data_IF_167544320708
#
_entry.id   IF_167544320708
#
_cell.length_a   1.000
_cell.length_b   1.000
_cell.length_c   1.000
_cell.angle_alpha   90.00
_cell.angle_beta   90.00
_cell.angle_gamma   90.00
#
_symmetry.space_group_name_H-M   'P 1'
#
loop_
_entity.id
_entity.type
_entity.pdbx_description
1 polymer ?
#
# COMPACT_ATOMS: atom_id res chain seq x y z
N UNK A 1 -83.26 -24.21 0.40
CA UNK A 1 -81.82 -24.03 0.70
C UNK A 1 -81.05 -23.11 0.24
N UNK A 2 -80.79 -22.59 0.35
CA UNK A 2 -79.55 -21.07 -0.29
C UNK A 2 -78.27 -22.50 -0.23
N UNK A 3 -77.73 -22.41 -1.87
CA UNK A 3 -76.38 -23.21 -1.94
C UNK A 3 -75.70 -22.26 -2.04
N UNK A 4 -74.56 -22.24 -0.70
CA UNK A 4 -73.40 -21.39 -0.41
C UNK A 4 -72.55 -22.13 -1.38
N UNK A 5 -71.97 -21.42 -2.77
CA UNK A 5 -71.11 -21.92 -3.64
C UNK A 5 -70.20 -21.17 -2.70
N UNK A 6 -68.67 -22.16 -2.34
CA UNK A 6 -67.47 -21.90 -1.77
C UNK A 6 -66.56 -21.39 -2.62
N UNK A 7 -67.00 -21.65 -3.82
CA UNK A 7 -65.23 -21.12 -5.11
C UNK A 7 -64.39 -22.56 -4.94
N UNK A 8 -63.81 -21.87 -5.74
CA UNK A 8 -62.39 -22.71 -5.79
C UNK A 8 -61.43 -22.71 -4.01
N UNK A 9 -61.77 -23.50 -3.66
CA UNK A 9 -61.21 -23.42 -2.13
C UNK A 9 -59.55 -23.53 -2.08
N UNK A 10 -58.87 -24.43 -3.36
CA UNK A 10 -58.28 -25.25 -3.69
C UNK A 10 -57.14 -24.46 -4.88
N UNK A 11 -56.01 -23.90 -4.40
CA UNK A 11 -54.57 -23.79 -4.85
C UNK A 11 -54.40 -25.52 -5.62
N UNK A 12 -53.90 -25.75 -7.03
CA UNK A 12 -53.76 -26.67 -7.76
C UNK A 12 -52.16 -26.67 -7.93
N UNK A 13 -51.29 -27.04 -7.61
CA UNK A 13 -50.29 -27.37 -7.35
C UNK A 13 -49.78 -28.18 -9.09
N UNK A 14 -48.99 -27.97 -10.34
CA UNK A 14 -49.42 -28.75 -11.24
C UNK A 14 -47.70 -29.09 -12.25
N UNK A 15 -46.75 -28.83 -11.09
CA UNK A 15 -45.37 -28.75 -11.13
C UNK A 15 -44.70 -27.92 -11.89
N UNK A 16 -43.32 -28.44 -12.97
CA UNK A 16 -43.13 -27.75 -13.56
C UNK A 16 -43.81 -26.91 -14.83
N UNK A 17 -43.68 -25.48 -15.15
CA UNK A 17 -44.40 -25.34 -16.09
C UNK A 17 -43.83 -25.65 -17.37
N UNK A 18 -45.17 -26.10 -18.20
CA UNK A 18 -45.09 -26.75 -19.51
C UNK A 18 -45.80 -25.48 -20.75
N UNK A 19 -45.33 -25.42 -21.53
CA UNK A 19 -45.96 -24.14 -22.84
C UNK A 19 -46.83 -25.38 -23.30
N UNK A 20 -46.89 -26.51 -23.01
CA UNK A 20 -48.23 -27.03 -24.18
C UNK A 20 -49.58 -27.43 -23.23
N UNK A 21 -49.14 -26.92 -21.60
CA UNK A 21 -50.39 -27.10 -21.03
C UNK A 21 -51.13 -25.94 -20.84
N UNK A 22 -52.59 -26.48 -20.50
CA UNK A 22 -53.91 -25.30 -20.98
C UNK A 22 -53.32 -25.13 -18.85
N UNK A 23 -53.49 -23.78 -18.89
CA UNK A 23 -53.51 -23.83 -16.99
C UNK A 23 -54.65 -22.60 -16.58
N UNK A 24 -55.53 -22.83 -15.81
CA UNK A 24 -56.70 -22.05 -15.24
C UNK A 24 -56.51 -20.91 -14.17
N UNK A 25 -57.26 -20.56 -13.74
CA UNK A 25 -57.17 -19.82 -12.55
C UNK A 25 -57.10 -20.44 -11.71
N UNK A 26 -55.67 -20.21 -10.27
CA UNK A 26 -55.35 -20.71 -9.34
C UNK A 26 -54.75 -22.05 -9.25
N UNK A 27 -53.88 -22.32 -10.41
CA UNK A 27 -53.04 -23.41 -11.03
C UNK A 27 -51.83 -22.69 -10.27
N UNK A 28 -50.85 -23.44 -9.53
CA UNK A 28 -49.59 -23.30 -9.35
C UNK A 28 -48.45 -23.77 -10.09
N UNK A 29 -47.57 -23.44 -10.43
CA UNK A 29 -46.30 -24.02 -11.48
C UNK A 29 -45.10 -23.56 -10.78
N UNK A 30 -44.32 -24.05 -11.17
CA UNK A 30 -42.74 -23.39 -10.71
C UNK A 30 -42.33 -23.57 -12.00
N UNK A 31 -41.00 -22.61 -12.46
CA UNK A 31 -40.27 -22.45 -13.09
C UNK A 31 -38.91 -21.71 -12.68
N UNK A 32 -37.80 -22.50 -13.36
CA UNK A 32 -36.69 -22.24 -13.26
C UNK A 32 -35.48 -21.11 -13.87
N UNK A 33 -35.37 -20.02 -14.05
CA UNK A 33 -34.96 -19.44 -14.78
C UNK A 33 -33.55 -18.82 -14.30
N UNK A 34 -32.68 -19.48 -15.03
CA UNK A 34 -31.05 -19.23 -14.79
C UNK A 34 -31.57 -20.47 -13.35
N UNK A 35 -30.53 -19.63 -12.54
CA UNK A 35 -30.32 -20.52 -11.26
C UNK A 35 -31.20 -20.46 -10.47
N UNK A 36 -32.29 -19.45 -10.82
CA UNK A 36 -33.94 -19.18 -9.96
C UNK A 36 -34.71 -19.84 -10.37
N UNK A 37 -35.59 -20.47 -9.08
CA UNK A 37 -36.58 -21.20 -9.18
C UNK A 37 -37.76 -20.00 -8.53
N UNK A 38 -39.18 -20.01 -8.66
CA UNK A 38 -39.98 -19.12 -8.86
C UNK A 38 -41.47 -20.15 -8.49
N UNK A 39 -42.22 -19.75 -8.17
CA UNK A 39 -43.21 -20.04 -8.47
C UNK A 39 -44.63 -19.33 -8.42
N UNK A 40 -45.50 -19.61 -9.63
CA UNK A 40 -45.96 -18.18 -9.99
C UNK A 40 -48.09 -19.03 -9.52
N UNK A 41 -48.39 -18.33 -9.97
CA UNK A 41 -50.28 -18.66 -9.85
C UNK A 41 -50.43 -17.86 -10.76
N UNK A 42 -51.61 -19.04 -11.79
CA UNK A 42 -52.33 -18.60 -12.84
C UNK A 42 -53.66 -17.66 -12.62
N UNK A 43 -54.04 -16.49 -13.18
CA UNK A 43 -54.61 -15.44 -12.43
C UNK A 43 -55.76 -15.69 -13.72
N UNK A 44 -55.39 -15.87 -15.10
CA UNK A 44 -56.04 -15.81 -16.43
C UNK A 44 -55.68 -17.25 -16.91
N UNK A 45 -56.93 -17.73 -17.31
CA UNK A 45 -56.49 -18.84 -18.41
C UNK A 45 -55.13 -18.17 -19.48
N UNK A 46 -54.65 -19.88 -19.42
CA UNK A 46 -53.21 -19.34 -20.64
C UNK A 46 -52.96 -20.63 -20.77
N UNK A 47 -52.28 -20.60 -21.89
CA UNK A 47 -51.65 -21.86 -22.97
C UNK A 47 -50.42 -21.02 -23.59
N UNK A 48 -49.03 -21.65 -23.69
CA UNK A 48 -48.38 -21.28 -24.21
C UNK A 48 -47.73 -19.84 -23.48
N UNK A 49 -47.94 -19.10 -23.05
CA UNK A 49 -47.45 -18.44 -21.82
C UNK A 49 -46.95 -18.56 -21.01
N UNK A 50 -45.32 -18.26 -20.89
CA UNK A 50 -44.57 -18.81 -20.38
C UNK A 50 -44.60 -17.68 -18.77
N UNK A 51 -44.88 -17.97 -17.78
CA UNK A 51 -44.73 -17.22 -16.49
C UNK A 51 -43.87 -16.30 -15.96
N UNK A 52 -42.48 -15.97 -16.25
CA UNK A 52 -41.80 -14.92 -16.10
C UNK A 52 -40.96 -15.09 -17.41
N UNK A 53 -40.50 -13.94 -18.40
CA UNK A 53 -39.17 -14.11 -19.34
C UNK A 53 -37.71 -13.27 -18.68
N UNK A 54 -37.98 -13.27 -17.56
CA UNK A 54 -36.45 -12.71 -16.64
C UNK A 54 -36.89 -11.73 -15.65
N UNK A 55 -37.63 -12.17 -14.74
CA UNK A 55 -37.58 -11.43 -13.41
C UNK A 55 -38.89 -10.60 -13.42
N UNK A 56 -39.94 -11.11 -14.26
CA UNK A 56 -41.05 -9.90 -14.50
C UNK A 56 -42.35 -10.68 -14.76
N UNK A 57 -43.08 -11.37 -14.27
CA UNK A 57 -44.46 -12.20 -14.33
C UNK A 57 -44.87 -12.01 -15.38
N UNK A 58 -45.06 -12.81 -16.39
CA UNK A 58 -46.52 -12.58 -17.41
C UNK A 58 -47.81 -11.69 -17.03
N UNK A 59 -48.42 -11.57 -17.81
CA UNK A 59 -50.17 -10.61 -17.48
C UNK A 59 -51.08 -11.59 -16.94
N UNK A 60 -50.80 -13.04 -17.62
CA UNK A 60 -51.54 -14.46 -16.91
C UNK A 60 -51.15 -14.66 -15.70
N UNK A 61 -50.16 -14.42 -15.14
CA UNK A 61 -49.52 -15.16 -13.47
C UNK A 61 -49.12 -14.11 -12.83
N UNK A 62 -48.88 -14.03 -11.19
CA UNK A 62 -48.46 -13.50 -10.62
C UNK A 62 -47.32 -14.18 -9.53
N UNK A 63 -46.66 -13.85 -8.75
CA UNK A 63 -45.54 -14.39 -8.25
C UNK A 63 -46.65 -14.76 -7.34
N UNK A 64 -45.91 -16.10 -6.38
CA UNK A 64 -46.16 -16.63 -5.30
C UNK A 64 -45.42 -16.66 -4.57
N UNK A 65 -44.55 -17.20 -4.54
CA UNK A 65 -43.27 -16.70 -4.19
C UNK A 65 -42.13 -16.74 -5.27
N UNK A 66 -41.33 -15.39 -5.27
CA UNK A 66 -39.64 -15.76 -5.97
C UNK A 66 -38.65 -16.12 -5.51
N UNK A 67 -38.15 -16.80 -6.13
CA UNK A 67 -36.74 -17.63 -6.10
C UNK A 67 -36.18 -16.14 -5.79
N UNK A 68 -34.73 -16.14 -4.96
CA UNK A 68 -34.17 -15.80 -4.48
C UNK A 68 -32.44 -16.59 -5.67
N UNK A 69 -31.52 -15.59 -6.43
CA UNK A 69 -30.13 -16.29 -7.06
C UNK A 69 -29.06 -16.57 -5.41
N UNK A 70 -29.01 -17.60 -5.85
CA UNK A 70 -28.01 -18.45 -5.09
C UNK A 70 -26.79 -17.24 -4.71
N UNK A 71 -26.34 -17.17 -3.64
CA UNK A 71 -24.89 -16.04 -3.62
C UNK A 71 -23.86 -16.29 -4.41
N UNK A 72 -23.48 -15.25 -4.98
CA UNK A 72 -22.64 -15.84 -6.04
C UNK A 72 -21.04 -16.22 -5.18
N UNK A 73 -21.10 -15.72 -3.48
CA UNK A 73 -20.08 -16.15 -2.76
C UNK A 73 -19.71 -17.74 -2.45
N UNK A 74 -18.55 -18.05 -2.91
CA UNK A 74 -18.04 -19.69 -2.46
C UNK A 74 -16.64 -20.21 -1.56
N UNK A 75 -16.12 -19.39 -1.19
CA UNK A 75 -15.19 -19.01 -0.01
C UNK A 75 -15.55 -17.71 1.24
N UNK A 76 -14.75 -18.35 2.28
CA UNK A 76 -15.42 -16.93 3.40
C UNK A 76 -13.57 -16.12 3.15
N UNK A 77 -14.89 -14.66 3.35
CA UNK A 77 -14.38 -13.32 2.84
C UNK A 77 -14.16 -12.65 1.18
N UNK A 78 -14.98 -13.87 0.73
CA UNK A 78 -15.71 -13.38 -0.40
C UNK A 78 -16.77 -11.81 -0.22
N UNK A 79 -16.80 -11.12 -1.33
CA UNK A 79 -17.40 -10.01 -1.24
C UNK A 79 -18.52 -9.73 -2.70
N UNK A 80 -19.84 -9.61 -2.19
CA UNK A 80 -20.62 -9.61 -3.68
C UNK A 80 -20.48 -7.99 -4.37
N UNK A 81 -19.81 -7.75 -5.38
CA UNK A 81 -19.95 -6.72 -6.11
C UNK A 81 -20.69 -6.16 -7.00
N UNK A 82 -21.16 -5.06 -7.35
CA UNK A 82 -22.13 -4.27 -8.26
C UNK A 82 -21.27 -5.28 -9.87
N UNK A 83 -21.10 -6.19 -10.88
CA UNK A 83 -20.43 -5.55 -12.14
C UNK A 83 -21.94 -5.00 -13.16
N UNK A 84 -20.98 -5.40 -14.45
CA UNK A 84 -21.49 -4.33 -15.77
C UNK A 84 -23.30 -4.52 -15.41
N UNK A 85 -23.61 -5.87 -14.96
CA UNK A 85 -24.97 -6.35 -15.82
C UNK A 85 -25.79 -7.29 -14.46
N UNK A 86 -24.88 -7.84 -13.62
CA UNK A 86 -25.66 -8.48 -12.75
C UNK A 86 -24.40 -8.19 -11.15
N UNK A 87 -25.21 -9.00 -10.22
CA UNK A 87 -24.00 -8.70 -8.82
C UNK A 87 -22.85 -9.92 -9.33
N UNK A 88 -21.95 -9.72 -8.66
CA UNK A 88 -20.95 -10.57 -9.39
C UNK A 88 -19.95 -10.98 -7.52
N UNK A 89 -19.29 -12.08 -8.12
CA UNK A 89 -18.22 -12.45 -6.77
C UNK A 89 -16.69 -12.12 -7.28
N UNK A 90 -16.47 -10.96 -6.35
CA UNK A 90 -15.15 -10.61 -5.76
C UNK A 90 -14.29 -11.70 -4.95
N UNK A 91 -13.77 -12.68 -5.36
CA UNK A 91 -12.81 -13.19 -4.38
C UNK A 91 -12.07 -12.74 -3.49
N UNK A 92 -11.67 -13.36 -2.22
CA UNK A 92 -10.84 -12.90 -1.06
C UNK A 92 -9.53 -12.40 -1.88
N UNK A 93 -9.09 -11.55 -1.36
CA UNK A 93 -7.51 -10.83 -1.73
C UNK A 93 -6.11 -12.01 -1.22
N UNK A 94 -5.28 -11.89 -1.46
CA UNK A 94 -4.07 -12.45 -1.05
C UNK A 94 -3.74 -11.53 0.63
N UNK A 95 -3.13 -12.16 1.23
CA UNK A 95 -2.56 -11.65 2.51
C UNK A 95 -1.92 -10.12 2.16
N UNK A 96 -2.14 -9.11 2.63
CA UNK A 96 -1.70 -7.88 2.77
C UNK A 96 -2.05 -7.04 1.52
N UNK A 97 -3.04 -7.37 0.76
CA UNK A 97 -3.22 -6.58 -0.19
C UNK A 97 -5.18 -5.60 0.56
N UNK A 98 -5.24 -4.93 0.06
CA UNK A 98 -6.45 -3.71 0.41
C UNK A 98 -7.33 -4.15 -0.39
N UNK A 99 -9.00 -3.71 -0.08
CA UNK A 99 -9.93 -3.76 -1.32
C UNK A 99 -9.92 -2.20 -1.97
N UNK A 100 -9.13 -1.69 -3.28
CA UNK A 100 -9.17 -0.90 -3.70
C UNK A 100 -10.44 -0.32 -5.32
N UNK A 101 -10.37 0.89 -5.11
CA UNK A 101 -10.88 1.15 -6.87
C UNK A 101 -10.28 0.66 -7.77
N UNK A 102 -10.51 -0.11 -8.78
CA UNK A 102 -9.62 -0.34 -9.99
C UNK A 102 -9.34 0.62 -11.05
N UNK A 103 -8.14 0.39 -11.61
CA UNK A 103 -7.60 1.68 -12.64
C UNK A 103 -8.55 2.26 -13.44
N UNK A 104 -9.23 1.58 -13.93
CA UNK A 104 -10.69 2.04 -14.64
C UNK A 104 -11.61 2.68 -14.07
N UNK A 105 -11.29 2.65 -12.38
CA UNK A 105 -12.17 3.65 -12.09
C UNK A 105 -14.26 3.06 -11.90
N UNK A 106 -14.26 1.71 -12.10
CA UNK A 106 -15.56 1.36 -12.57
C UNK A 106 -15.94 0.04 -11.53
N UNK A 107 -15.27 -0.60 -10.85
CA UNK A 107 -15.02 -1.99 -10.01
C UNK A 107 -14.32 -1.58 -8.75
N UNK A 108 -14.34 -2.78 -7.81
CA UNK A 108 -13.22 -2.92 -6.94
C UNK A 108 -12.33 -4.08 -7.57
N UNK A 109 -11.55 -4.23 -6.65
CA UNK A 109 -10.14 -5.12 -7.02
C UNK A 109 -9.20 -5.00 -5.51
N UNK A 110 -8.67 -6.23 -5.13
CA UNK A 110 -7.58 -6.04 -3.92
C UNK A 110 -6.20 -5.85 -4.70
N UNK A 111 -5.51 -4.95 -4.27
CA UNK A 111 -4.39 -4.20 -4.62
C UNK A 111 -3.52 -3.56 -3.86
N UNK A 112 -2.30 -3.28 -3.87
CA UNK A 112 -1.90 -2.73 -2.83
C UNK A 112 -1.78 -1.14 -2.36
N UNK A 113 -2.41 -0.66 -3.51
CA UNK A 113 -2.72 0.99 -3.23
C UNK A 113 -2.66 1.95 -2.48
N UNK A 114 -1.18 2.35 -2.51
CA UNK A 114 -0.80 3.26 -1.33
C UNK A 114 -0.19 2.62 -0.46
N UNK A 115 -0.03 1.47 0.40
CA UNK A 115 0.16 1.14 1.08
C UNK A 115 1.42 0.94 1.98
N UNK A 116 1.87 1.23 2.93
CA UNK A 116 3.23 0.72 3.28
C UNK A 116 3.54 -0.80 3.77
N UNK A 117 4.50 -1.15 2.79
CA UNK A 117 4.89 -2.61 2.53
C UNK A 117 5.89 -3.20 3.14
N UNK A 118 7.14 -2.26 3.79
CA UNK A 118 7.85 -2.55 4.28
C UNK A 118 8.64 -1.22 4.62
N UNK A 119 9.23 -1.17 6.26
CA UNK A 119 9.75 -0.79 6.60
C UNK A 119 11.39 -1.38 7.33
N UNK A 120 12.20 -0.05 6.96
CA UNK A 120 13.69 -0.68 7.62
C UNK A 120 14.08 0.60 8.41
N UNK A 121 15.19 0.56 9.70
CA UNK A 121 16.03 1.69 10.15
C UNK A 121 16.90 1.32 11.22
N UNK A 122 17.59 1.92 11.24
CA UNK A 122 18.96 1.59 11.70
C UNK A 122 19.04 2.96 12.39
N UNK A 123 19.69 2.98 13.91
CA UNK A 123 20.05 3.75 14.94
C UNK A 123 21.21 3.92 15.56
N UNK A 124 22.01 4.91 15.50
CA UNK A 124 23.66 4.53 15.93
C UNK A 124 23.32 5.45 17.19
N UNK A 125 23.87 4.84 18.11
CA UNK A 125 24.24 5.20 19.84
C UNK A 125 25.86 5.20 20.00
N UNK A 126 26.11 4.31 19.66
CA UNK A 126 27.76 5.54 19.86
C UNK A 126 28.08 6.08 18.36
N UNK A 127 29.70 6.09 19.09
CA UNK A 127 29.97 7.40 18.24
C UNK A 127 31.16 7.41 17.20
N UNK A 128 31.47 7.77 15.77
CA UNK A 128 31.85 7.77 15.23
C UNK A 128 32.93 8.75 14.82
N UNK A 129 33.86 8.79 13.70
CA UNK A 129 34.93 10.10 13.77
C UNK A 129 36.05 9.57 11.99
N UNK A 130 35.94 10.95 11.68
CA UNK A 130 36.58 10.30 10.68
C UNK A 130 37.89 12.19 9.89
N UNK A 131 38.90 11.49 9.87
CA UNK A 131 39.57 12.86 9.23
C UNK A 131 40.06 13.04 7.70
N UNK A 132 39.02 11.65 6.69
CA UNK A 132 38.82 11.14 5.28
C UNK A 132 38.33 12.62 4.87
N UNK A 133 39.50 12.85 3.57
CA UNK A 133 38.70 14.33 2.36
C UNK A 133 37.77 13.69 1.75
N UNK A 134 37.72 12.03 1.56
CA UNK A 134 36.80 11.76 0.62
C UNK A 134 35.94 10.95 1.46
N UNK A 135 34.73 10.68 1.03
CA UNK A 135 33.60 9.89 1.88
C UNK A 135 33.73 8.71 2.01
N UNK A 136 33.08 8.48 3.64
CA UNK A 136 33.32 7.19 3.85
C UNK A 136 32.17 6.63 4.44
N UNK A 137 32.09 5.30 5.19
CA UNK A 137 30.65 4.93 5.33
C UNK A 137 30.63 5.49 7.11
N UNK A 138 29.27 5.84 7.45
CA UNK A 138 29.27 6.11 8.50
C UNK A 138 28.63 4.73 9.64
N UNK A 139 29.92 4.38 10.45
CA UNK A 139 29.23 2.89 10.99
C UNK A 139 27.96 2.53 11.33
N UNK A 140 27.08 1.70 11.02
CA UNK A 140 25.85 1.80 11.94
C UNK A 140 24.18 1.87 11.44
N UNK A 141 24.78 3.30 10.34
CA UNK A 141 24.16 3.83 9.81
C UNK A 141 23.92 3.17 8.09
N UNK A 142 23.05 2.62 7.77
CA UNK A 142 22.45 1.32 6.66
C UNK A 142 21.88 0.94 7.16
N UNK A 143 20.32 0.67 6.05
CA UNK A 143 19.68 -0.27 6.19
C UNK A 143 19.48 -1.11 4.52
N UNK A 144 19.07 -2.09 4.60
CA UNK A 144 19.07 -2.70 3.30
C UNK A 144 17.55 -3.21 3.32
N UNK A 145 16.65 -3.33 2.28
CA UNK A 145 15.55 -3.67 1.53
C UNK A 145 15.45 -4.39 0.75
N UNK A 146 14.63 -5.26 0.56
CA UNK A 146 14.17 -5.80 -1.61
C UNK A 146 12.92 -5.15 -1.47
N UNK A 147 13.44 -4.40 -2.77
CA UNK A 147 11.72 -3.90 -3.14
C UNK A 147 10.79 -4.75 -3.88
N UNK A 148 9.76 -4.57 -3.64
CA UNK A 148 8.49 -5.73 -3.80
C UNK A 148 8.14 -5.15 -5.18
N UNK A 149 8.70 -4.15 -5.92
CA UNK A 149 8.09 -4.30 -6.87
C UNK A 149 9.06 -3.40 -7.68
N UNK A 150 9.90 -3.03 -9.23
CA UNK A 150 10.27 -2.32 -9.63
C UNK A 150 9.69 -0.69 -9.74
N UNK A 151 8.91 -0.83 -9.75
CA UNK A 151 7.68 0.54 -9.72
C UNK A 151 7.52 1.05 -7.84
N UNK A 152 7.91 0.33 -6.63
CA UNK A 152 8.10 0.87 -5.66
C UNK A 152 8.76 2.28 -5.52
N UNK A 153 8.49 2.96 -4.59
CA UNK A 153 8.40 4.76 -4.10
C UNK A 153 9.55 4.36 -2.31
N UNK A 154 10.65 4.68 -2.39
CA UNK A 154 10.93 4.80 -0.77
C UNK A 154 11.02 5.78 -0.05
N UNK A 155 10.41 6.11 1.11
CA UNK A 155 10.47 7.47 1.66
C UNK A 155 11.89 7.20 2.63
N UNK A 156 12.52 7.73 1.88
CA UNK A 156 14.00 7.83 3.02
C UNK A 156 13.91 8.85 4.30
N UNK A 157 13.96 8.92 5.02
CA UNK A 157 14.29 9.89 6.19
C UNK A 157 15.70 9.78 6.66
N UNK A 158 16.81 10.72 7.18
CA UNK A 158 17.73 10.41 8.26
C UNK A 158 17.85 11.50 8.46
N UNK A 159 18.81 11.02 9.77
CA UNK A 159 18.70 12.45 10.82
C UNK A 159 20.74 11.84 12.00
N UNK A 160 21.01 12.61 11.60
CA UNK A 160 22.54 12.61 12.42
C UNK A 160 23.13 14.19 12.86
N UNK A 161 23.25 13.40 14.28
CA UNK A 161 24.26 14.58 14.89
C UNK A 161 25.79 14.78 14.98
N UNK A 162 25.87 15.92 14.29
CA UNK A 162 27.76 15.69 13.33
C UNK A 162 27.99 17.18 13.99
N UNK A 163 29.25 17.49 14.52
CA UNK A 163 30.39 18.26 14.24
C UNK A 163 31.19 17.92 13.62
N UNK A 164 31.97 19.54 13.54
CA UNK A 164 33.74 19.21 12.81
C UNK A 164 34.48 19.48 13.89
N UNK A 165 35.86 19.17 13.90
CA UNK A 165 36.52 20.11 14.39
C UNK A 165 36.46 21.69 14.35
N UNK A 166 36.67 22.46 15.47
CA UNK A 166 37.21 23.73 15.97
C UNK A 166 37.08 24.87 14.19
N UNK A 167 37.27 25.75 14.52
CA UNK A 167 36.86 27.10 13.33
C UNK A 167 37.72 26.52 11.88
N UNK A 168 36.66 26.84 11.17
CA UNK A 168 37.50 27.18 9.72
C UNK A 168 37.03 25.84 9.09
N UNK A 169 37.04 24.49 9.66
CA UNK A 169 36.68 23.36 9.01
C UNK A 169 35.38 22.93 8.92
N UNK A 170 34.92 22.41 7.54
CA UNK A 170 33.65 21.49 7.00
C UNK A 170 33.56 19.87 6.67
N UNK A 171 32.69 19.63 7.14
CA UNK A 171 31.92 18.24 6.65
C UNK A 171 30.85 18.28 5.70
N UNK A 172 30.80 17.39 5.37
CA UNK A 172 29.54 16.29 4.79
C UNK A 172 28.82 15.22 5.10
N UNK A 173 27.69 15.45 4.81
CA UNK A 173 27.39 13.91 4.79
C UNK A 173 26.54 13.86 3.64
N UNK A 174 26.59 12.30 2.96
CA UNK A 174 25.90 12.12 1.61
C UNK A 174 25.10 10.68 1.67
N UNK A 175 24.15 10.40 0.98
CA UNK A 175 23.85 9.32 1.02
C UNK A 175 23.63 8.48 0.14
N UNK A 176 23.74 7.48 0.00
CA UNK A 176 24.33 6.47 -1.37
C UNK A 176 23.40 5.37 -0.92
N UNK A 177 22.60 4.57 -2.52
CA UNK A 177 22.58 3.51 -2.59
C UNK A 177 23.61 2.60 -3.28
N UNK A 178 23.36 0.88 -2.74
CA UNK A 178 24.39 -0.29 -3.06
C UNK A 178 23.15 -0.67 -3.48
N UNK A 179 23.05 -1.32 -4.97
CA UNK A 179 22.35 -2.29 -5.49
C UNK A 179 23.05 -3.68 -5.74
N UNK A 180 22.41 -5.17 -5.17
CA UNK A 180 23.15 -6.16 -5.29
C UNK A 180 24.40 -6.02 -4.56
N UNK A 181 24.81 -4.99 -3.80
CA UNK A 181 26.12 -5.52 -3.18
C UNK A 181 27.12 -4.92 -3.95
N UNK A 182 27.15 -4.41 -5.15
CA UNK A 182 28.27 -4.14 -5.74
C UNK A 182 28.10 -2.55 -6.44
N UNK A 183 26.83 -2.07 -6.45
CA UNK A 183 26.84 -0.64 -7.29
C UNK A 183 26.62 0.81 -6.53
N UNK A 184 27.89 1.07 -6.25
CA UNK A 184 27.20 2.62 -5.26
C UNK A 184 27.03 3.75 -6.56
N UNK A 185 25.88 4.15 -6.35
CA UNK A 185 25.34 5.19 -6.97
C UNK A 185 24.58 6.36 -5.55
N UNK A 186 25.07 7.71 -5.82
CA UNK A 186 24.91 8.90 -5.24
C UNK A 186 23.33 9.02 -5.26
N UNK A 187 22.52 9.53 -4.16
CA UNK A 187 20.71 9.75 -4.34
C UNK A 187 20.36 10.89 -4.28
N UNK A 188 21.21 11.62 -3.34
CA UNK A 188 20.52 13.20 -3.24
C UNK A 188 21.76 14.32 -3.10
N UNK A 189 22.24 14.73 -4.04
CA UNK A 189 23.15 15.75 -3.84
C UNK A 189 23.04 16.94 -4.38
N UNK A 190 23.71 18.07 -4.24
CA UNK A 190 23.70 19.18 -4.68
C UNK A 190 24.27 19.40 -6.36
N UNK A 191 24.13 20.27 -7.00
CA UNK A 191 24.40 20.21 -8.18
C UNK A 191 26.36 20.35 -8.47
N UNK A 192 26.71 20.09 -9.64
CA UNK A 192 27.84 20.46 -9.96
C UNK A 192 28.51 21.36 -10.37
N UNK A 193 29.22 22.45 -9.28
CA UNK A 193 29.64 23.74 -9.67
C UNK A 193 30.93 23.82 -9.23
N UNK A 194 31.77 23.96 -10.31
CA UNK A 194 33.52 24.17 -10.27
C UNK A 194 33.96 23.22 -9.50
N UNK A 195 35.36 23.65 -8.38
CA UNK A 195 35.61 23.01 -6.98
C UNK A 195 35.04 22.37 -5.99
N UNK A 196 33.83 22.95 -5.70
CA UNK A 196 32.77 22.62 -4.86
C UNK A 196 32.35 20.88 -4.50
N UNK A 197 32.59 20.95 -3.38
CA UNK A 197 32.54 19.66 -2.43
C UNK A 197 30.98 19.36 -2.62
N UNK A 198 30.53 18.25 -3.16
CA UNK A 198 28.91 17.63 -3.51
C UNK A 198 28.43 16.92 -2.12
N UNK A 199 27.47 17.30 -1.12
CA UNK A 199 26.91 16.34 -0.16
C UNK A 199 25.36 16.84 -0.41
N UNK A 200 24.96 15.69 0.51
CA UNK A 200 23.43 15.33 0.98
C UNK A 200 23.12 16.87 2.17
N UNK A 201 24.11 16.99 3.07
CA UNK A 201 24.32 18.28 4.36
C UNK A 201 25.45 18.68 3.98
N UNK A 202 25.76 19.78 4.49
CA UNK A 202 27.03 20.17 5.09
C UNK A 202 27.27 20.88 6.26
N UNK A 203 27.97 20.81 7.07
CA UNK A 203 28.56 21.93 7.71
C UNK A 203 29.78 22.49 7.44
N UNK A 204 29.62 23.50 8.22
CA UNK A 204 31.10 24.38 8.49
C UNK A 204 31.32 25.32 9.77
N UNK A 205 32.08 25.32 10.57
CA UNK A 205 32.09 25.87 11.69
C UNK A 205 33.13 27.29 11.59
N UNK A 206 32.76 27.92 11.88
CA UNK A 206 33.17 29.39 11.77
C UNK A 206 33.83 29.75 13.02
N UNK A 207 33.12 28.92 13.93
CA UNK A 207 33.34 30.19 15.43
C UNK A 207 34.61 29.97 16.05
N UNK A 208 35.63 30.96 16.18
CA UNK A 208 37.22 31.21 15.95
C UNK A 208 37.15 31.20 17.81
N UNK A 209 36.58 30.72 18.55
CA UNK A 209 36.69 31.27 19.97
C UNK A 209 36.18 29.68 21.13
N UNK A 210 35.39 28.76 20.77
CA UNK A 210 34.53 27.56 21.21
C UNK A 210 34.94 26.23 20.45
N UNK A 211 36.09 26.05 20.84
CA UNK A 211 36.46 24.52 19.39
C UNK A 211 35.79 23.41 20.23
N UNK A 212 34.94 22.87 19.28
CA UNK A 212 34.54 21.41 19.44
C UNK A 212 33.22 21.51 20.03
N UNK A 213 32.19 21.99 20.73
CA UNK A 213 31.50 22.07 21.36
C UNK A 213 29.78 21.81 20.47
N UNK A 214 30.03 22.48 19.47
CA UNK A 214 28.66 22.16 18.44
C UNK A 214 28.75 20.94 17.67
N UNK A 215 27.66 20.39 18.43
CA UNK A 215 27.08 18.91 17.15
C UNK A 215 25.35 19.89 16.89
N UNK A 216 25.34 20.22 15.53
CA UNK A 216 23.89 19.77 15.12
C UNK A 216 23.04 18.92 14.24
N UNK A 217 22.72 18.87 14.29
CA UNK A 217 21.11 17.82 13.59
C UNK A 217 21.04 18.06 11.99
N UNK A 218 21.79 17.46 11.35
CA UNK A 218 21.82 17.58 9.77
C UNK A 218 20.68 16.15 9.37
N UNK A 219 19.88 16.22 8.70
CA UNK A 219 18.70 15.80 8.10
C UNK A 219 18.38 15.67 6.85
N UNK A 220 17.70 14.84 6.81
CA UNK A 220 16.71 15.33 4.83
C UNK A 220 16.18 13.99 4.76
N UNK A 221 15.12 14.12 3.75
CA UNK A 221 13.94 13.66 3.53
C UNK A 221 13.77 13.23 2.09
N UNK A 222 14.08 11.90 1.39
CA UNK A 222 14.05 11.77 0.32
C UNK A 222 13.04 10.88 -0.52
N UNK A 223 12.59 11.54 -1.69
CA UNK A 223 11.37 10.11 -2.22
C UNK A 223 12.46 9.71 -3.26
N UNK A 224 12.82 7.93 -3.69
CA UNK A 224 13.45 7.27 -4.06
C UNK A 224 12.85 6.33 -4.89
N UNK A 225 12.77 6.41 -6.08
CA UNK A 225 12.66 5.24 -7.34
C UNK A 225 13.69 4.44 -6.94
N UNK A 226 13.31 3.06 -6.36
CA UNK A 226 14.81 2.06 -6.45
C UNK A 226 14.75 1.35 -7.95
N UNK A 227 14.01 1.23 -8.99
CA UNK A 227 14.00 1.02 -10.15
C UNK A 227 14.36 -0.87 -10.31
N UNK A 228 14.26 -1.33 -9.16
CA UNK A 228 14.63 -2.80 -9.14
C UNK A 228 14.32 -3.11 -8.14
N UNK A 229 14.05 -5.05 -7.99
CA UNK A 229 13.74 -6.17 -7.26
C UNK A 229 14.72 -6.54 -6.78
N UNK A 230 15.89 -6.06 -6.90
CA UNK A 230 16.99 -6.58 -5.91
C UNK A 230 17.64 -5.80 -4.91
N UNK A 231 18.34 -6.57 -4.11
CA UNK A 231 18.34 -6.02 -2.84
C UNK A 231 18.90 -4.44 -3.02
N UNK A 232 18.70 -3.47 -2.06
CA UNK A 232 19.37 -1.84 -2.13
C UNK A 232 19.38 -1.96 -0.67
N UNK A 233 20.31 -1.34 -0.48
CA UNK A 233 21.48 -1.11 0.70
C UNK A 233 21.40 0.77 0.40
N UNK A 234 20.86 1.20 1.52
CA UNK A 234 21.17 2.67 1.31
C UNK A 234 21.79 2.81 2.69
N UNK A 235 23.04 4.31 2.60
CA UNK A 235 24.16 4.29 3.54
C UNK A 235 23.92 5.49 3.81
N UNK A 236 24.20 6.38 4.57
CA UNK A 236 25.19 7.70 5.02
C UNK A 236 26.61 7.49 5.30
N UNK A 237 27.30 8.39 4.70
CA UNK A 237 28.71 8.50 4.36
C UNK A 237 28.78 9.96 4.86
N UNK A 238 30.30 10.32 5.49
CA UNK A 238 30.59 11.31 5.78
C UNK A 238 32.33 11.91 5.21
N UNK A 239 32.49 12.57 5.51
CA UNK A 239 33.84 13.45 4.91
C UNK A 239 34.33 14.62 5.74
N UNK A 240 35.38 14.55 5.88
CA UNK A 240 35.94 15.82 6.29
C UNK A 240 36.38 16.58 4.93
N UNK A 241 36.04 17.58 4.55
CA UNK A 241 36.08 18.50 3.45
C UNK A 241 37.50 19.28 3.33
N UNK A 242 38.26 19.30 4.56
CA UNK A 242 39.55 20.54 4.58
C UNK A 242 40.56 19.92 4.03
N UNK A 243 41.20 18.88 4.97
CA UNK A 243 42.85 18.08 5.17
C UNK A 243 42.70 17.10 6.20
N UNK A 244 43.27 16.19 6.03
CA UNK A 244 43.48 15.26 7.10
C UNK A 244 44.39 15.36 8.51
N UNK A 245 43.99 14.68 9.29
CA UNK A 245 44.15 15.32 10.78
C UNK A 245 43.23 16.08 10.95
N UNK A 246 42.36 16.35 10.33
CA UNK A 246 40.99 17.36 11.01
C UNK A 246 39.88 16.34 10.64
N UNK A 247 39.01 16.33 11.72
CA UNK A 247 37.95 14.88 11.88
C UNK A 247 36.44 15.96 11.65
N UNK A 248 35.81 15.16 10.93
CA UNK A 248 34.18 15.02 10.98
C UNK A 248 33.85 14.16 12.96
N UNK A 249 33.00 14.31 13.08
CA UNK A 249 31.97 13.54 14.34
C UNK A 249 31.04 13.55 14.12
N UNK A 250 30.15 12.02 14.84
CA UNK A 250 29.00 11.31 14.93
C UNK A 250 28.77 11.36 16.09
N UNK A 251 27.83 11.54 17.18
CA UNK A 251 26.75 11.74 17.88
C UNK A 251 27.96 12.30 19.21
N UNK A 252 28.79 13.21 18.79
CA UNK A 252 29.61 14.29 19.95
C UNK A 252 30.08 15.21 19.17
N UNK A 253 30.50 15.78 20.20
CA UNK A 253 31.76 17.11 20.10
C UNK A 253 32.69 16.57 19.80
N UNK A 254 34.07 17.53 19.24
CA UNK A 254 35.37 17.23 19.10
C UNK A 254 36.03 17.23 20.65
N UNK A 255 35.44 18.30 21.27
CA UNK A 255 35.91 18.03 22.80
C UNK A 255 35.91 17.15 23.92
N UNK A 256 34.48 16.35 23.27
CA UNK A 256 34.30 15.47 24.45
C UNK A 256 34.79 14.62 25.41
N UNK A 257 34.92 16.38 26.34
CA UNK A 257 35.22 15.34 27.60
C UNK A 257 33.81 14.90 28.73
N UNK A 258 34.36 14.43 29.81
CA UNK A 258 33.46 13.86 30.75
C UNK A 258 32.67 15.16 31.46
N UNK A 259 31.68 15.89 30.98
CA UNK A 259 31.59 17.27 31.72
C UNK A 259 29.93 17.05 31.41
N UNK A 260 29.17 17.19 32.04
CA UNK A 260 27.90 17.78 31.67
C UNK A 260 27.23 18.67 30.12
N UNK A 261 28.25 19.45 29.48
CA UNK A 261 27.76 20.51 28.85
C UNK A 261 28.26 19.57 27.43
N UNK A 262 28.79 18.42 27.36
CA UNK A 262 28.90 16.98 25.99
C UNK A 262 28.12 16.23 26.25
N UNK A 263 27.25 16.94 25.28
CA UNK A 263 26.08 15.65 24.62
C UNK A 263 26.76 14.64 23.91
N UNK A 264 26.01 13.21 24.01
CA UNK A 264 26.02 12.46 23.37
C UNK A 264 24.22 12.10 22.60
N UNK A 265 24.33 12.32 21.03
CA UNK A 265 22.83 12.19 20.84
C UNK A 265 22.97 11.22 19.87
N UNK A 266 22.13 10.74 19.28
CA UNK A 266 21.64 9.58 18.62
C UNK A 266 21.26 9.90 17.52
N UNK A 267 21.90 9.26 16.13
CA UNK A 267 21.95 9.29 14.62
C UNK A 267 20.91 8.05 13.85
N UNK A 268 20.04 8.81 13.38
CA UNK A 268 18.95 7.68 12.82
C UNK A 268 19.49 7.22 11.20
N UNK A 269 18.84 6.44 10.69
CA UNK A 269 17.80 6.32 9.39
C UNK A 269 17.11 5.92 9.17
N UNK A 270 15.93 5.83 8.39
CA UNK A 270 14.73 4.96 8.31
C UNK A 270 14.29 4.93 7.11
N UNK A 271 13.49 4.06 6.75
CA UNK A 271 13.50 3.72 4.81
C UNK A 271 12.16 3.19 5.11
N UNK A 272 11.18 3.78 4.50
CA UNK A 272 9.56 3.09 4.09
C UNK A 272 9.15 2.68 2.87
N UNK A 273 8.78 1.92 2.00
CA UNK A 273 8.34 1.12 1.29
C UNK A 273 6.83 1.58 1.22
N UNK A 274 6.74 2.32 -0.43
CA UNK A 274 5.45 2.50 -0.91
C UNK A 274 4.38 2.37 -1.69
N UNK A 275 3.93 1.08 -1.75
CA UNK A 275 2.95 0.85 -3.15
C UNK A 275 3.04 1.89 -4.17
N UNK A 276 2.87 1.88 -5.39
CA UNK A 276 3.39 2.93 -6.30
C UNK A 276 1.42 2.96 -6.96
#
# INVERSE_FOLDING_TARGET
MATIDLGKIKQVFRGTYDNSTAYVPDDLVVITYGSVTSTYICTTASTGNNPSSGGTAHANWAFVAKGQATSPTTTQGDVIVRGASADERLAIGAAGKALIVNSSGNGLEYGNGGLLLAHAYAVKTDTANTDSVTYVDIPGLSVTMTPASTSSRFFINYNVAFSVRSSKYSGGIRIVKVVGGSTTTDIYLGDASGNRSRGSNFRWSDNAGNSGLNSESMGGTIIHHPNTTSAVTFKLQFNNSYSTGNYSYVNYSSADNDNINHYRVPSSISVLEFAS
#
